data_IF_641550557768
#
_entry.id   IF_641550557768
#
_cell.length_a   1.000
_cell.length_b   1.000
_cell.length_c   1.000
_cell.angle_alpha   90.00
_cell.angle_beta   90.00
_cell.angle_gamma   90.00
#
_symmetry.space_group_name_H-M   'P 1'
#
loop_
_entity.id
_entity.type
_entity.pdbx_description
1 polymer ?
#
# COMPACT_ATOMS: atom_id res chain seq x y z
N UNK A 1 -16.80 -16.61 -7.72
CA UNK A 1 -16.76 -15.32 -6.94
C UNK A 1 -16.83 -14.21 -8.27
N UNK A 2 -17.25 -13.59 -8.37
CA UNK A 2 -16.67 -12.24 -9.51
C UNK A 2 -16.00 -11.08 -8.41
N UNK A 3 -14.81 -11.30 -8.79
CA UNK A 3 -13.68 -10.11 -8.28
C UNK A 3 -14.44 -8.72 -8.86
N UNK A 4 -14.85 -7.74 -8.29
CA UNK A 4 -15.02 -6.08 -9.22
C UNK A 4 -13.90 -5.02 -8.66
N UNK A 5 -13.06 -4.48 -9.67
CA UNK A 5 -12.30 -3.46 -9.62
C UNK A 5 -12.93 -2.33 -10.21
N UNK A 6 -13.41 -1.18 -9.64
CA UNK A 6 -14.38 0.56 -9.74
C UNK A 6 -12.87 1.14 -10.26
N UNK A 7 -13.03 1.49 -11.55
CA UNK A 7 -12.38 2.90 -11.56
C UNK A 7 -13.51 4.46 -11.82
N UNK A 8 -13.36 4.92 -10.92
CA UNK A 8 -14.51 6.64 -10.74
C UNK A 8 -13.50 7.56 -11.31
N UNK A 9 -13.96 8.46 -10.75
CA UNK A 9 -13.68 10.09 -11.99
C UNK A 9 -12.38 10.08 -10.92
N UNK A 10 -12.82 10.10 -9.96
CA UNK A 10 -11.41 10.63 -9.00
C UNK A 10 -10.25 10.01 -9.25
N UNK A 11 -10.11 8.77 -9.89
CA UNK A 11 -8.73 8.07 -9.99
C UNK A 11 -8.13 8.80 -11.08
N UNK A 12 -8.60 9.54 -11.96
CA UNK A 12 -8.25 10.18 -12.97
C UNK A 12 -7.18 11.47 -12.49
N UNK A 13 -7.36 11.48 -11.10
CA UNK A 13 -6.60 12.67 -10.71
C UNK A 13 -5.56 11.98 -9.47
N UNK A 14 -5.00 10.98 -9.18
CA UNK A 14 -4.24 10.16 -8.44
C UNK A 14 -3.52 10.63 -8.21
N UNK A 15 -2.70 11.31 -9.11
CA UNK A 15 -1.17 11.58 -8.59
C UNK A 15 -0.98 13.28 -8.49
N UNK A 16 -2.17 13.84 -8.92
CA UNK A 16 -2.97 15.14 -8.51
C UNK A 16 -3.07 15.41 -6.21
N UNK A 17 -3.70 13.69 -5.85
CA UNK A 17 -4.21 13.62 -4.77
C UNK A 17 -3.14 13.57 -3.45
N UNK A 18 -3.23 13.39 -2.80
CA UNK A 18 -2.50 12.44 -1.57
C UNK A 18 -2.11 11.31 -1.54
N UNK A 19 -1.22 11.00 -0.72
CA UNK A 19 -0.33 9.37 -0.86
C UNK A 19 -1.13 8.47 -0.29
N UNK A 20 -2.83 9.21 0.68
CA UNK A 20 -3.62 8.11 1.08
C UNK A 20 -4.22 8.06 0.36
N UNK A 21 -4.73 8.52 -1.07
CA UNK A 21 -5.33 8.36 -1.96
C UNK A 21 -4.70 7.48 -3.09
N UNK A 22 -3.02 7.72 -3.54
CA UNK A 22 -2.60 6.74 -4.32
C UNK A 22 -2.50 5.30 -3.34
N UNK A 23 -1.95 5.18 -2.25
CA UNK A 23 -1.87 4.24 -1.21
C UNK A 23 -3.42 3.28 -1.36
N UNK A 24 -4.88 4.23 -1.01
CA UNK A 24 -5.70 3.49 -1.49
C UNK A 24 -6.17 2.93 -2.17
N UNK A 25 -5.91 3.47 -3.52
CA UNK A 25 -5.60 2.48 -5.13
C UNK A 25 -4.85 1.27 -5.27
N UNK A 26 -3.89 1.47 -4.68
CA UNK A 26 -2.75 0.47 -4.45
C UNK A 26 -3.30 -0.96 -3.77
N UNK A 27 -4.25 -0.47 -2.55
CA UNK A 27 -4.83 -1.80 -1.60
C UNK A 27 -6.06 -2.25 -2.53
N UNK A 28 -6.59 -1.68 -3.18
CA UNK A 28 -7.90 -1.68 -3.81
C UNK A 28 -7.61 -2.80 -4.87
N UNK A 29 -6.59 -2.73 -5.40
CA UNK A 29 -6.17 -3.44 -6.64
C UNK A 29 -5.69 -4.72 -6.25
N UNK A 30 -4.85 -4.87 -4.65
CA UNK A 30 -4.43 -6.54 -4.12
C UNK A 30 -5.52 -6.88 -3.81
N UNK A 31 -6.48 -5.97 -2.81
CA UNK A 31 -7.33 -5.90 -1.98
C UNK A 31 -8.58 -7.18 -3.03
N UNK A 32 -8.71 -6.98 -4.99
CA UNK A 32 -9.56 -7.43 -5.40
C UNK A 32 -8.95 -8.53 -6.11
N UNK A 33 -7.71 -8.99 -5.76
CA UNK A 33 -7.23 -10.23 -6.04
C UNK A 33 -6.60 -11.16 -5.30
N UNK A 34 -6.36 -10.73 -3.83
CA UNK A 34 -6.27 -11.08 -2.38
C UNK A 34 -7.19 -11.19 -1.30
N UNK A 35 -8.26 -12.03 -1.17
CA UNK A 35 -8.92 -11.83 -0.42
C UNK A 35 -7.91 -11.88 1.23
N UNK A 36 -6.95 -12.68 0.93
CA UNK A 36 -6.46 -12.65 2.85
C UNK A 36 -5.33 -11.33 2.44
N UNK A 37 -5.27 -10.30 1.96
CA UNK A 37 -4.42 -8.96 2.17
C UNK A 37 -5.76 -7.95 2.49
N UNK A 38 -7.09 -8.48 1.98
CA UNK A 38 -7.70 -7.92 2.36
C UNK A 38 -8.08 -8.10 3.69
N UNK A 39 -8.43 -9.35 4.36
CA UNK A 39 -8.39 -9.41 6.12
C UNK A 39 -7.26 -8.71 6.66
N UNK A 40 -5.84 -8.96 6.23
CA UNK A 40 -4.90 -8.44 7.42
C UNK A 40 -4.81 -7.05 6.84
N UNK A 41 -5.46 -6.12 5.95
CA UNK A 41 -5.60 -4.95 6.10
C UNK A 41 -6.64 -4.26 7.54
N UNK A 42 -8.01 -4.72 7.35
CA UNK A 42 -9.07 -4.65 8.28
C UNK A 42 -8.27 -5.11 9.59
N UNK A 43 -7.98 -6.62 9.74
CA UNK A 43 -7.05 -6.40 11.24
C UNK A 43 -5.91 -5.68 11.65
N UNK A 44 -5.31 -5.33 11.03
CA UNK A 44 -4.34 -4.03 10.54
C UNK A 44 -5.54 -3.15 11.42
N UNK A 45 -5.91 -2.21 10.67
CA UNK A 45 -6.67 -1.07 11.32
C UNK A 45 -7.30 -1.22 12.60
N UNK A 46 -7.93 -2.40 12.78
CA UNK A 46 -8.61 -2.99 13.76
C UNK A 46 -8.05 -2.97 15.61
N UNK A 47 -6.44 -3.66 15.46
CA UNK A 47 -5.46 -3.25 16.06
C UNK A 47 -4.89 -1.82 16.08
N UNK A 48 -4.33 -1.17 14.90
CA UNK A 48 -4.07 -0.01 15.03
C UNK A 48 -5.21 1.29 16.12
N UNK A 49 -6.61 0.83 15.72
CA UNK A 49 -7.85 1.34 16.57
C UNK A 49 -7.85 1.23 18.09
N UNK A 50 -7.07 -0.32 18.42
CA UNK A 50 -7.24 -0.72 19.83
C UNK A 50 -6.06 -0.11 20.75
N UNK A 51 -5.00 -0.09 19.63
CA UNK A 51 -3.70 0.13 20.75
C UNK A 51 -4.00 1.32 20.75
N UNK A 52 -4.84 2.36 20.09
CA UNK A 52 -4.62 4.15 20.73
C UNK A 52 -5.60 4.15 21.66
N UNK A 53 -6.92 3.33 21.85
CA UNK A 53 -7.93 3.42 22.63
C UNK A 53 -7.46 3.12 24.42
N UNK A 54 -6.29 2.10 23.94
CA UNK A 54 -5.64 1.44 25.17
C UNK A 54 -4.87 2.40 25.42
N UNK A 55 -4.16 2.90 24.85
CA UNK A 55 -2.80 3.96 25.63
C UNK A 55 -3.34 5.32 25.63
N UNK A 56 -3.94 5.68 25.29
CA UNK A 56 -5.39 6.88 25.98
C UNK A 56 -5.87 6.71 27.20
N UNK A 57 -5.91 5.43 27.61
CA UNK A 57 -6.67 5.14 29.11
C UNK A 57 -5.21 4.41 30.03
N UNK A 58 -4.23 4.80 29.61
CA UNK A 58 -3.05 4.10 29.73
C UNK A 58 -2.97 4.22 31.62
N UNK A 59 -2.92 2.69 32.02
CA UNK A 59 -2.72 2.40 33.40
C UNK A 59 -1.24 1.25 33.96
N UNK A 60 -0.68 1.31 34.62
CA UNK A 60 0.14 0.29 34.47
C UNK A 60 0.13 -1.20 33.95
N UNK A 61 -1.32 -1.63 34.60
CA UNK A 61 -1.73 -2.81 34.30
C UNK A 61 -2.09 -3.40 32.52
N UNK A 62 -1.99 -2.62 31.95
CA UNK A 62 -2.12 -2.53 30.29
C UNK A 62 -0.97 -2.91 29.56
N UNK A 63 0.04 -3.04 30.06
CA UNK A 63 1.44 -3.15 29.46
C UNK A 63 1.51 -4.58 28.71
N UNK A 64 1.01 -5.22 29.49
CA UNK A 64 1.29 -6.84 28.65
C UNK A 64 -0.17 -6.57 27.51
N UNK A 65 -0.50 -5.99 27.44
CA UNK A 65 -2.02 -6.22 26.59
C UNK A 65 -1.56 -4.52 25.60
N UNK A 66 -1.16 -3.77 25.57
CA UNK A 66 -0.34 -3.33 24.66
C UNK A 66 0.95 -3.65 23.23
N UNK A 67 1.65 -4.47 24.46
CA UNK A 67 2.90 -4.73 24.10
C UNK A 67 2.17 -5.95 23.00
N UNK A 68 1.15 -6.96 23.32
CA UNK A 68 0.33 -7.90 22.58
C UNK A 68 0.07 -7.20 20.94
N UNK A 69 -1.03 -6.06 21.39
CA UNK A 69 -1.32 -5.42 19.78
C UNK A 69 -0.42 -4.97 19.65
N UNK A 70 0.87 -4.65 19.81
CA UNK A 70 1.89 -3.97 19.08
C UNK A 70 2.68 -5.11 18.14
N UNK A 71 3.05 -6.07 18.52
CA UNK A 71 3.36 -7.37 18.29
C UNK A 71 2.14 -7.62 17.22
N UNK A 72 1.35 -7.65 17.03
CA UNK A 72 0.39 -8.05 16.54
C UNK A 72 -0.13 -7.06 15.05
N UNK A 73 0.38 -6.15 15.55
CA UNK A 73 0.00 -4.91 14.27
C UNK A 73 1.65 -4.55 13.43
N UNK A 74 2.88 -5.01 14.41
CA UNK A 74 3.93 -5.08 13.29
C UNK A 74 4.14 -6.23 12.86
N UNK A 75 3.67 -7.65 13.14
CA UNK A 75 3.45 -8.67 12.55
C UNK A 75 2.62 -8.02 10.94
N UNK A 76 0.90 -8.14 11.41
CA UNK A 76 0.12 -7.81 9.75
C UNK A 76 0.69 -6.21 9.06
N UNK A 77 1.45 -5.87 9.45
CA UNK A 77 1.77 -4.59 9.12
C UNK A 77 3.46 -5.10 8.00
N UNK A 78 4.17 -5.51 8.47
CA UNK A 78 5.10 -6.51 7.66
C UNK A 78 4.54 -7.62 6.47
N UNK A 79 3.32 -7.71 7.00
CA UNK A 79 2.48 -9.14 5.83
C UNK A 79 2.08 -8.04 4.85
N UNK A 80 1.65 -6.46 5.46
CA UNK A 80 0.93 -5.93 4.12
C UNK A 80 2.32 -4.91 3.39
N UNK A 81 3.22 -4.76 3.56
CA UNK A 81 4.28 -4.34 3.11
C UNK A 81 4.57 -5.31 2.28
N UNK A 82 4.88 -6.24 2.52
CA UNK A 82 5.36 -7.54 1.53
C UNK A 82 4.88 -7.94 0.35
N UNK A 83 2.87 -7.61 0.97
CA UNK A 83 1.92 -8.18 -0.51
C UNK A 83 2.23 -6.99 -1.44
N UNK A 84 2.32 -5.33 -0.54
CA UNK A 84 2.48 -4.57 -1.98
C UNK A 84 3.44 -4.33 -2.60
N UNK A 85 4.77 -4.87 -2.30
CA UNK A 85 6.01 -4.91 -2.79
C UNK A 85 6.24 -6.22 -3.95
N UNK A 86 5.80 -7.54 -3.75
CA UNK A 86 5.39 -8.55 -4.58
C UNK A 86 4.07 -8.36 -5.32
N UNK A 87 3.25 -7.79 -5.28
CA UNK A 87 2.45 -7.13 -6.59
C UNK A 87 3.07 -6.02 -7.15
N UNK A 88 3.43 -4.90 -6.67
CA UNK A 88 4.03 -4.00 -7.49
C UNK A 88 5.36 -4.91 -8.51
N UNK A 89 6.11 -5.95 -8.01
CA UNK A 89 6.88 -6.35 -8.68
C UNK A 89 6.33 -6.80 -9.66
N UNK A 90 4.98 -7.60 -9.99
CA UNK A 90 4.54 -8.50 -11.18
C UNK A 90 3.77 -7.02 -11.80
N UNK A 91 3.25 -6.28 -10.99
CA UNK A 91 2.99 -4.89 -12.08
C UNK A 91 3.93 -4.32 -12.87
N UNK A 92 4.76 -4.01 -12.60
CA UNK A 92 6.10 -3.60 -12.86
C UNK A 92 6.59 -4.16 -14.53
N UNK A 93 6.84 -5.76 -14.46
CA UNK A 93 6.41 -6.73 -15.29
C UNK A 93 5.83 -6.26 -16.67
N UNK A 94 4.79 -5.88 -16.31
CA UNK A 94 3.45 -5.89 -17.47
C UNK A 94 3.44 -4.28 -17.78
N UNK A 95 4.17 -3.46 -16.87
CA UNK A 95 3.77 -2.29 -17.30
C UNK A 95 4.05 -1.31 -18.46
N UNK A 96 5.65 -2.34 -19.11
CA UNK A 96 6.36 -1.78 -20.08
C UNK A 96 6.03 -2.45 -21.46
N UNK A 97 4.87 -3.52 -21.15
CA UNK A 97 4.22 -4.39 -22.36
C UNK A 97 3.64 -3.28 -23.63
N UNK A 98 3.07 -2.15 -23.18
CA UNK A 98 2.59 -1.32 -23.84
C UNK A 98 3.24 -0.04 -24.45
N UNK A 99 4.28 -0.16 -24.05
CA UNK A 99 5.80 1.17 -24.02
C UNK A 99 5.86 1.60 -25.81
N UNK A 100 4.72 0.80 -26.74
CA UNK A 100 5.19 1.84 -28.14
C UNK A 100 3.53 2.62 -28.07
N UNK A 101 3.10 2.82 -26.96
CA UNK A 101 1.35 3.70 -26.61
C UNK A 101 1.49 4.64 -25.59
N UNK A 102 1.91 4.02 -24.87
CA UNK A 102 2.46 4.30 -23.21
C UNK A 102 4.03 4.82 -22.86
N UNK A 103 4.18 6.07 -21.95
CA UNK A 103 5.11 6.28 -21.47
C UNK A 103 5.92 4.66 -20.91
N UNK A 104 7.09 4.42 -21.02
CA UNK A 104 7.94 3.56 -20.26
C UNK A 104 7.91 3.90 -18.51
N UNK A 105 6.88 3.35 -17.97
CA UNK A 105 7.47 3.48 -16.10
C UNK A 105 7.31 2.65 -15.01
N UNK A 106 7.95 3.08 -14.08
CA UNK A 106 8.49 2.08 -12.86
C UNK A 106 7.42 3.00 -11.74
N UNK A 107 6.94 1.86 -11.36
CA UNK A 107 6.31 2.28 -9.74
C UNK A 107 7.41 1.54 -8.88
N UNK A 108 7.00 2.75 -7.79
CA UNK A 108 8.03 2.33 -6.21
C UNK A 108 6.88 2.72 -5.14
N UNK A 109 7.56 2.24 -4.00
CA UNK A 109 6.68 2.12 -2.40
C UNK A 109 7.89 3.42 -2.03
N UNK A 110 7.75 4.42 -1.19
CA UNK A 110 7.95 5.30 -0.41
C UNK A 110 7.22 5.11 0.98
N UNK A 111 7.75 4.06 1.70
CA UNK A 111 7.90 3.76 3.06
C UNK A 111 8.70 3.71 3.40
N UNK A 112 9.43 3.74 5.08
CA UNK A 112 10.46 3.58 5.55
C UNK A 112 10.60 1.90 6.19
N UNK A 113 9.19 1.58 5.94
CA UNK A 113 8.93 -0.19 6.14
C UNK A 113 9.38 -1.00 4.70
N UNK A 114 9.02 -0.51 3.61
CA UNK A 114 8.99 -0.75 2.37
C UNK A 114 10.25 -0.90 1.85
N UNK A 115 11.40 0.09 2.32
CA UNK A 115 12.93 0.27 1.67
C UNK A 115 13.42 -0.47 2.95
N UNK A 116 12.75 -0.95 3.66
CA UNK A 116 14.06 -2.10 4.91
C UNK A 116 13.67 -3.48 4.76
N UNK A 117 12.76 -3.92 3.87
CA UNK A 117 11.93 -5.19 3.14
C UNK A 117 12.45 -5.32 2.03
N UNK A 118 13.32 -4.30 1.49
CA UNK A 118 14.58 -4.43 0.31
C UNK A 118 15.75 -4.75 0.28
N UNK A 119 16.20 -4.69 2.22
CA UNK A 119 17.36 -4.72 2.63
C UNK A 119 17.98 -5.82 3.60
N UNK A 120 16.72 -6.03 4.13
CA UNK A 120 16.60 -6.93 5.79
C UNK A 120 15.58 -8.34 5.43
N UNK A 121 15.58 -9.17 5.91
CA UNK A 121 14.58 -10.07 5.99
C UNK A 121 13.43 -9.51 7.22
N UNK A 122 12.12 -10.33 6.58
CA UNK A 122 10.76 -9.80 7.14
C UNK A 122 10.85 -9.95 9.03
N UNK A 123 11.40 -10.79 9.95
CA UNK A 123 11.74 -10.45 11.07
C UNK A 123 12.55 -9.82 11.22
N UNK A 124 13.68 -9.08 11.01
CA UNK A 124 14.44 -7.56 11.02
C UNK A 124 12.98 -6.60 11.10
N UNK A 125 12.36 -6.28 10.47
CA UNK A 125 11.77 -5.11 9.62
C UNK A 125 10.51 -5.44 11.14
N UNK A 126 9.75 -6.53 11.77
CA UNK A 126 8.92 -6.68 12.50
C UNK A 126 9.56 -6.57 13.67
N UNK A 127 10.79 -6.75 14.22
CA UNK A 127 11.56 -6.15 14.90
C UNK A 127 11.95 -4.57 15.44
N UNK A 128 11.87 -4.27 14.14
CA UNK A 128 12.26 -2.71 14.29
C UNK A 128 10.93 -1.97 14.35
N UNK A 129 9.82 -2.75 13.44
CA UNK A 129 8.50 -1.79 13.67
C UNK A 129 8.00 -2.17 15.01
N UNK A 130 7.95 -2.96 15.54
CA UNK A 130 7.56 -3.07 17.30
C UNK A 130 8.49 -2.22 17.94
N UNK A 131 9.72 -2.07 18.04
CA UNK A 131 10.59 -1.10 18.65
C UNK A 131 9.87 0.22 18.43
N UNK A 132 9.72 0.55 17.06
CA UNK A 132 9.21 1.81 16.20
C UNK A 132 7.74 2.16 16.92
N UNK A 133 7.21 1.26 17.32
CA UNK A 133 5.50 1.61 17.98
C UNK A 133 5.87 1.68 19.79
N UNK A 134 6.74 0.82 20.18
CA UNK A 134 6.82 1.26 21.78
C UNK A 134 7.80 2.73 21.91
N UNK A 135 9.01 3.01 21.41
CA UNK A 135 9.19 4.37 20.73
C UNK A 135 8.47 5.60 20.76
N UNK A 136 7.62 5.17 20.33
CA UNK A 136 6.11 6.15 19.93
C UNK A 136 5.34 6.66 20.81
N UNK A 137 5.13 5.18 21.64
CA UNK A 137 3.49 5.19 22.96
C UNK A 137 3.16 6.73 23.21
N UNK A 138 4.31 7.50 23.84
CA UNK A 138 4.12 8.78 24.34
C UNK A 138 3.62 9.78 23.10
N UNK A 139 4.30 9.78 22.22
CA UNK A 139 3.48 10.64 21.40
C UNK A 139 2.41 10.32 20.27
N UNK A 140 1.98 9.07 20.20
CA UNK A 140 0.89 8.99 19.93
C UNK A 140 -0.40 8.95 21.03
N UNK A 141 -0.44 8.94 22.38
CA UNK A 141 -0.97 9.63 23.40
C UNK A 141 -1.56 10.84 22.94
N UNK A 142 -0.45 11.75 22.83
CA UNK A 142 -0.45 12.98 22.65
C UNK A 142 -1.03 13.49 21.37
N UNK A 143 -0.70 12.63 20.15
CA UNK A 143 -1.47 13.10 18.64
C UNK A 143 -2.49 12.30 18.74
N UNK A 144 -2.79 11.03 19.53
CA UNK A 144 -3.93 10.60 19.25
C UNK A 144 -4.54 9.41 18.01
N UNK A 145 -3.28 9.18 18.03
CA UNK A 145 -3.04 7.95 16.70
C UNK A 145 -1.89 7.86 16.48
N UNK A 146 -1.55 6.84 15.75
CA UNK A 146 -0.30 5.72 15.37
C UNK A 146 0.60 6.48 14.42
N UNK A 147 1.30 7.08 14.86
CA UNK A 147 2.30 7.34 14.03
C UNK A 147 3.62 7.50 12.91
N UNK A 148 4.04 6.10 13.60
CA UNK A 148 4.44 5.04 12.53
C UNK A 148 3.73 3.63 12.19
N UNK A 149 3.66 3.65 10.47
CA UNK A 149 2.70 2.68 10.08
C UNK A 149 2.77 3.01 8.61
N UNK A 150 2.19 1.55 8.50
CA UNK A 150 2.26 1.14 6.91
C UNK A 150 1.60 2.27 6.50
N UNK A 151 0.23 2.66 6.58
CA UNK A 151 -0.28 4.03 6.16
C UNK A 151 0.71 5.19 5.67
N UNK A 152 1.95 5.09 5.81
CA UNK A 152 2.56 6.30 5.90
C UNK A 152 3.38 6.43 4.27
N UNK A 153 3.21 4.88 3.64
CA UNK A 153 3.63 4.12 2.55
C UNK A 153 3.04 5.30 1.67
N UNK A 154 3.60 5.51 0.40
CA UNK A 154 3.37 5.98 -1.00
C UNK A 154 3.47 5.07 -1.88
N UNK A 155 2.45 4.79 -2.80
CA UNK A 155 2.45 4.90 -4.49
C UNK A 155 3.47 6.04 -5.07
N UNK A 156 4.54 5.87 -5.77
CA UNK A 156 4.79 6.59 -6.50
C UNK A 156 5.03 6.08 -8.02
N UNK A 157 5.55 7.03 -9.17
CA UNK A 157 5.28 6.32 -10.63
C UNK A 157 6.18 7.68 -11.40
N UNK A 158 7.19 6.87 -11.93
CA UNK A 158 8.52 7.42 -12.83
C UNK A 158 8.24 7.08 -13.87
N UNK A 159 8.46 8.34 -14.94
CA UNK A 159 8.99 7.93 -16.31
C UNK A 159 10.11 7.69 -16.44
N UNK A 160 10.62 6.15 -16.98
CA UNK A 160 12.49 5.40 -16.92
C UNK A 160 13.13 6.66 -17.58
N UNK A 161 12.21 7.45 -18.75
CA UNK A 161 13.61 7.61 -19.40
C UNK A 161 14.03 9.10 -19.22
N UNK A 162 12.67 9.98 -18.56
CA UNK A 162 13.03 11.01 -18.39
C UNK A 162 13.50 11.42 -16.35
N UNK A 163 13.55 9.90 -16.13
CA UNK A 163 13.52 10.24 -14.37
C UNK A 163 12.26 10.73 -13.48
N UNK A 164 11.40 11.29 -14.89
CA UNK A 164 10.07 12.50 -14.26
C UNK A 164 9.19 11.70 -13.09
N UNK A 165 8.72 12.29 -11.98
CA UNK A 165 7.73 12.22 -11.01
C UNK A 165 6.30 12.26 -12.17
N UNK A 166 5.70 11.31 -11.78
CA UNK A 166 3.80 11.56 -12.72
C UNK A 166 3.46 12.73 -11.85
N UNK A 167 3.86 13.09 -10.85
CA UNK A 167 3.05 14.09 -10.41
C UNK A 167 3.25 15.25 -11.03
N UNK A 168 4.32 15.41 -11.51
CA UNK A 168 4.93 16.76 -12.47
C UNK A 168 4.15 16.94 -13.84
N UNK A 169 3.94 16.00 -14.44
CA UNK A 169 3.49 15.67 -15.53
C UNK A 169 1.39 16.15 -15.47
N UNK A 170 1.48 17.11 -17.39
CA UNK A 170 0.00 17.51 -17.16
C UNK A 170 -0.71 16.48 -17.16
N UNK A 171 -2.22 17.02 -16.99
CA UNK A 171 -3.39 16.30 -16.68
C UNK A 171 -3.57 14.79 -17.27
N UNK A 172 -3.25 15.52 -18.65
CA UNK A 172 -3.50 14.18 -19.88
C UNK A 172 -2.45 13.54 -19.45
N UNK A 173 -1.18 13.62 -19.49
CA UNK A 173 0.10 12.54 -18.91
C UNK A 173 -0.36 11.66 -18.06
N UNK A 174 -0.64 12.23 -17.07
CA UNK A 174 -1.17 11.55 -15.75
C UNK A 174 -1.92 10.77 -15.80
N UNK A 175 -3.45 10.84 -17.05
CA UNK A 175 -4.86 9.71 -17.14
C UNK A 175 -3.88 8.82 -17.73
N UNK A 176 -2.98 9.07 -18.72
CA UNK A 176 -2.21 7.89 -19.73
C UNK A 176 -1.73 7.08 -18.93
N UNK A 177 -0.93 7.54 -17.56
CA UNK A 177 -0.06 6.32 -16.65
C UNK A 177 -1.21 6.00 -16.05
N UNK A 178 -2.22 6.39 -15.31
CA UNK A 178 -3.17 5.86 -14.85
C UNK A 178 -3.58 5.01 -15.50
N UNK A 179 -4.35 4.93 -17.23
CA UNK A 179 -4.63 4.01 -17.94
C UNK A 179 -3.42 2.90 -17.98
N UNK A 180 -1.70 3.06 -17.93
CA UNK A 180 -1.23 2.30 -18.78
C UNK A 180 -0.82 1.22 -16.69
N UNK A 181 -1.22 1.89 -15.78
CA UNK A 181 -1.30 0.52 -14.64
C UNK A 181 -2.60 0.11 -14.79
N UNK A 182 -3.53 0.78 -15.04
CA UNK A 182 -4.90 -0.09 -15.49
C UNK A 182 -5.22 -1.33 -16.12
N UNK A 183 -4.47 -1.11 -17.25
CA UNK A 183 -3.80 -1.91 -18.47
C UNK A 183 -2.98 -2.63 -18.21
N UNK A 184 -2.33 -3.12 -17.46
CA UNK A 184 -1.00 -3.55 -16.78
C UNK A 184 -1.66 -4.49 -15.56
N UNK A 185 -2.84 -3.96 -14.38
CA UNK A 185 -3.28 -5.04 -13.72
C UNK A 185 -4.05 -6.00 -14.71
N UNK A 186 -4.93 -5.52 -15.73
CA UNK A 186 -5.78 -6.40 -16.28
C UNK A 186 -4.65 -7.45 -16.66
N UNK A 187 -3.58 -7.38 -17.32
CA UNK A 187 -2.94 -8.37 -18.02
C UNK A 187 -2.49 -8.76 -17.12
N UNK A 188 -2.04 -8.49 -16.07
CA UNK A 188 -1.48 -9.65 -14.44
C UNK A 188 -2.81 -10.26 -14.35
N UNK A 189 -4.39 -9.97 -14.32
CA UNK A 189 -5.54 -10.70 -14.06
C UNK A 189 -5.41 -11.86 -15.07
N UNK A 190 -5.24 -11.59 -16.43
CA UNK A 190 -5.11 -12.23 -17.35
C UNK A 190 -4.28 -13.67 -17.17
N UNK A 191 -2.85 -13.36 -17.04
CA UNK A 191 -2.40 -14.19 -16.75
C UNK A 191 -2.24 -14.99 -15.43
N UNK A 192 -2.50 -14.84 -14.58
CA UNK A 192 -3.01 -15.80 -13.51
C UNK A 192 -4.03 -16.08 -13.01
N UNK A 193 -5.28 -16.21 -14.02
CA UNK A 193 -6.59 -17.28 -14.20
C UNK A 193 -7.12 -16.64 -15.63
N UNK A 194 -8.20 -17.87 -15.85
CA UNK A 194 -9.08 -18.32 -16.34
C UNK A 194 -10.20 -16.92 -15.87
N UNK A 195 -10.04 -15.60 -15.67
CA UNK A 195 -10.87 -14.72 -15.22
C UNK A 195 -11.35 -14.61 -16.71
N UNK A 196 -12.72 -14.22 -17.00
CA UNK A 196 -13.90 -13.11 -17.87
C UNK A 196 -13.83 -11.84 -17.29
N UNK A 197 -12.74 -11.40 -17.68
CA UNK A 197 -13.01 -9.65 -17.17
C UNK A 197 -13.83 -9.24 -18.42
N UNK A 198 -15.31 -8.27 -17.94
CA UNK A 198 -16.44 -7.53 -18.25
C UNK A 198 -15.99 -6.43 -17.71
N UNK A 199 -15.78 -5.42 -19.12
CA UNK A 199 -15.75 -4.09 -18.57
C UNK A 199 -17.31 -3.43 -18.90
N UNK A 200 -17.45 -2.69 -17.64
CA UNK A 200 -18.68 -1.23 -17.74
C UNK A 200 -18.31 -0.27 -17.93
N UNK A 201 -18.86 0.22 -18.88
CA UNK A 201 -18.54 1.75 -19.51
C UNK A 201 -20.02 2.79 -19.11
#
# INVERSE_FOLDING_TARGET
IINTFWIVPKTTFLFQNNSEDRRGFLDHMISSVDSDYKKNLSNYDKFKSERIKILKRWNNNQLEWVKLIEKKLASYGVIICDARRNFLKELNQNLNTFSSIFPSLQLELSGELDKLLLKSPAVEVEDFFLRKLEENRNKDILMGKTNFSVNKTDLLAFDIDSMTDARSFSTGEQKIIIFSIIFSFIKLLESNSNLNIIFFS
#
